data_IF_286862562041
#
_entry.id   IF_286862562041
#
_cell.length_a   1.000
_cell.length_b   1.000
_cell.length_c   1.000
_cell.angle_alpha   90.00
_cell.angle_beta   90.00
_cell.angle_gamma   90.00
#
_symmetry.space_group_name_H-M   'P 1'
#
loop_
_entity.id
_entity.type
_entity.pdbx_description
1 polymer ?
#
# COMPACT_ATOMS: atom_id res chain seq x y z
N UNK A 1 18.89 -6.06 -10.36
CA UNK A 1 17.95 -7.14 -9.45
C UNK A 1 16.66 -7.10 -9.03
N UNK A 2 15.85 -7.87 -9.29
CA UNK A 2 14.67 -7.59 -8.94
C UNK A 2 14.08 -8.81 -7.87
N UNK A 3 12.96 -8.60 -7.24
CA UNK A 3 12.62 -9.27 -6.16
C UNK A 3 12.54 -10.65 -6.30
N UNK A 4 11.98 -11.68 -7.21
CA UNK A 4 12.10 -13.15 -7.71
C UNK A 4 13.72 -13.18 -7.60
N UNK A 5 14.62 -12.42 -8.18
CA UNK A 5 15.88 -12.74 -8.64
C UNK A 5 16.56 -12.90 -6.63
N UNK A 6 16.18 -11.88 -5.77
CA UNK A 6 16.45 -12.16 -4.76
C UNK A 6 15.93 -12.87 -3.72
N UNK A 7 14.68 -12.94 -4.01
CA UNK A 7 14.11 -14.53 -3.03
C UNK A 7 14.67 -15.84 -3.87
N UNK A 8 15.18 -15.97 -4.82
CA UNK A 8 15.68 -16.94 -5.26
C UNK A 8 17.49 -17.31 -4.86
N UNK A 9 17.89 -15.79 -4.69
CA UNK A 9 19.58 -15.97 -4.23
C UNK A 9 19.53 -15.99 -2.98
N UNK A 10 18.62 -15.55 -2.06
CA UNK A 10 18.30 -16.06 -0.39
C UNK A 10 18.42 -17.36 0.07
N UNK A 11 16.86 -18.28 -1.15
CA UNK A 11 17.00 -19.62 -0.87
C UNK A 11 18.24 -20.36 -0.93
N UNK A 12 19.26 -19.68 -2.50
CA UNK A 12 20.23 -20.40 -2.71
C UNK A 12 21.11 -20.54 -1.72
N UNK A 13 21.89 -19.06 -1.15
CA UNK A 13 22.28 -18.69 -0.10
C UNK A 13 22.20 -19.88 1.20
N UNK A 14 21.02 -20.24 1.66
CA UNK A 14 20.69 -20.84 2.46
C UNK A 14 20.78 -22.12 2.29
N UNK A 15 20.85 -22.79 1.11
CA UNK A 15 20.88 -24.14 0.72
C UNK A 15 22.37 -24.10 0.32
N UNK A 16 23.56 -23.59 0.13
CA UNK A 16 24.24 -23.45 0.37
C UNK A 16 25.44 -23.44 1.75
N UNK A 17 24.66 -22.30 2.80
CA UNK A 17 24.81 -22.26 3.98
C UNK A 17 25.19 -23.88 4.54
N UNK A 18 23.53 -24.95 4.45
CA UNK A 18 23.99 -25.84 5.10
C UNK A 18 24.71 -26.94 5.12
N UNK A 19 25.39 -26.51 3.36
CA UNK A 19 26.07 -27.51 3.09
C UNK A 19 27.89 -27.14 3.64
N UNK A 20 28.20 -25.78 4.01
CA UNK A 20 29.26 -24.71 4.32
C UNK A 20 29.70 -25.31 5.69
N UNK A 21 28.37 -25.01 6.66
CA UNK A 21 28.45 -25.10 8.03
C UNK A 21 27.94 -26.67 8.54
N UNK A 22 27.97 -27.63 7.53
CA UNK A 22 28.08 -28.92 8.16
C UNK A 22 29.62 -29.28 7.89
N UNK A 23 30.23 -28.84 6.74
CA UNK A 23 31.54 -29.50 6.71
C UNK A 23 32.56 -28.57 8.02
N UNK A 24 32.00 -27.83 8.45
CA UNK A 24 32.49 -27.04 9.26
C UNK A 24 31.99 -27.74 10.79
N UNK A 25 31.37 -28.39 10.72
CA UNK A 25 30.71 -29.20 12.04
C UNK A 25 31.48 -30.48 11.69
N UNK A 26 32.02 -30.95 10.85
CA UNK A 26 32.58 -31.62 10.46
C UNK A 26 34.16 -31.54 11.15
N UNK A 27 34.38 -30.86 10.91
CA UNK A 27 35.75 -30.25 11.34
C UNK A 27 36.53 -29.65 12.59
N UNK A 28 35.44 -29.47 13.19
CA UNK A 28 35.94 -29.44 14.38
C UNK A 28 35.95 -30.56 15.72
N UNK A 29 35.69 -31.87 15.02
CA UNK A 29 35.38 -33.38 15.90
C UNK A 29 35.49 -33.52 16.81
N UNK A 30 33.79 -32.62 17.62
CA UNK A 30 33.69 -32.51 18.85
C UNK A 30 32.18 -33.00 19.10
N UNK A 31 32.11 -33.93 19.92
CA UNK A 31 31.41 -35.31 20.01
C UNK A 31 29.74 -34.92 20.19
N UNK A 32 29.81 -33.71 21.18
CA UNK A 32 28.37 -33.09 21.20
C UNK A 32 27.84 -32.32 20.22
N UNK A 33 29.16 -31.49 18.91
CA UNK A 33 28.33 -30.86 18.08
C UNK A 33 27.73 -32.11 16.68
N UNK A 34 29.00 -33.05 17.02
CA UNK A 34 27.97 -34.57 16.08
C UNK A 34 27.23 -34.86 16.24
N UNK A 35 26.55 -35.10 17.98
CA UNK A 35 24.88 -35.87 18.69
C UNK A 35 23.87 -35.22 17.79
N UNK A 36 23.79 -33.87 17.94
CA UNK A 36 23.27 -32.70 17.53
C UNK A 36 23.22 -32.17 16.07
N UNK A 37 24.11 -32.64 15.05
CA UNK A 37 24.37 -32.34 13.91
C UNK A 37 23.14 -32.82 12.78
N UNK A 38 22.49 -33.99 13.06
CA UNK A 38 21.25 -34.89 12.32
C UNK A 38 19.67 -33.81 12.52
N UNK A 39 19.68 -33.79 13.81
CA UNK A 39 18.51 -32.99 14.45
C UNK A 39 18.99 -31.13 13.67
N UNK A 40 20.15 -30.89 13.79
CA UNK A 40 19.88 -29.41 13.35
C UNK A 40 19.98 -29.08 11.56
N UNK A 41 20.45 -29.89 11.10
CA UNK A 41 20.45 -29.68 9.35
C UNK A 41 18.90 -30.42 9.46
N UNK A 42 18.19 -31.32 9.71
CA UNK A 42 16.77 -31.34 9.32
C UNK A 42 16.06 -30.26 10.42
N UNK A 43 16.36 -29.82 10.92
CA UNK A 43 15.53 -28.37 11.67
C UNK A 43 16.09 -27.08 10.03
N UNK A 44 17.08 -26.82 10.48
CA UNK A 44 17.64 -25.97 9.04
C UNK A 44 16.93 -25.95 7.54
N UNK A 45 16.91 -27.30 7.12
CA UNK A 45 16.28 -28.15 5.72
C UNK A 45 14.77 -27.61 5.79
N UNK A 46 13.75 -27.06 6.79
CA UNK A 46 12.71 -26.93 6.43
C UNK A 46 12.37 -26.15 5.43
N UNK A 47 10.88 -26.24 5.04
CA UNK A 47 10.33 -25.65 4.38
C UNK A 47 10.27 -23.64 4.72
N UNK A 48 10.16 -24.19 5.91
CA UNK A 48 9.67 -22.35 6.47
C UNK A 48 10.20 -22.48 7.66
N UNK A 49 10.36 -21.19 8.20
CA UNK A 49 10.60 -20.64 9.85
C UNK A 49 9.86 -21.64 10.74
N UNK A 50 8.78 -21.85 10.72
CA UNK A 50 7.74 -22.18 12.10
C UNK A 50 8.11 -23.36 12.16
N UNK A 51 8.40 -24.12 11.20
CA UNK A 51 8.97 -25.81 11.09
C UNK A 51 10.05 -25.77 11.24
N UNK A 52 11.29 -25.15 11.22
CA UNK A 52 12.22 -25.12 11.45
C UNK A 52 12.39 -24.59 13.39
N UNK A 53 11.56 -23.88 13.46
CA UNK A 53 11.78 -23.43 14.87
C UNK A 53 10.89 -24.75 16.06
N UNK A 54 10.37 -25.37 15.27
CA UNK A 54 8.96 -27.06 15.87
C UNK A 54 10.31 -28.09 15.74
N UNK A 55 11.26 -27.94 14.79
CA UNK A 55 11.90 -29.28 14.61
C UNK A 55 13.19 -29.01 15.80
N UNK A 56 13.46 -27.45 15.61
CA UNK A 56 14.59 -27.03 16.38
C UNK A 56 14.27 -27.51 17.89
N UNK A 57 13.28 -27.44 18.63
CA UNK A 57 12.56 -27.90 19.63
C UNK A 57 11.97 -29.63 19.74
N UNK A 58 11.35 -29.54 18.82
CA UNK A 58 11.76 -31.37 18.74
C UNK A 58 12.49 -32.41 18.86
N UNK A 59 13.96 -31.81 18.25
CA UNK A 59 15.03 -32.80 18.50
C UNK A 59 15.99 -32.28 19.76
N UNK A 60 15.46 -31.10 20.63
CA UNK A 60 15.97 -31.00 22.20
C UNK A 60 17.21 -30.04 21.57
N UNK A 61 17.32 -29.66 20.52
CA UNK A 61 18.75 -28.51 20.08
C UNK A 61 18.38 -27.65 21.08
N UNK A 62 19.36 -27.66 22.07
CA UNK A 62 19.42 -27.00 23.23
C UNK A 62 19.72 -25.54 22.85
N UNK A 63 18.93 -24.71 22.28
CA UNK A 63 19.31 -23.40 22.10
C UNK A 63 18.41 -22.40 23.14
N UNK A 64 18.89 -21.98 23.91
CA UNK A 64 17.87 -20.60 24.88
C UNK A 64 17.37 -19.12 24.37
N UNK A 65 16.98 -18.13 24.66
CA UNK A 65 16.41 -17.19 24.46
C UNK A 65 17.65 -15.94 24.83
N UNK A 66 18.01 -14.46 24.24
CA UNK A 66 19.16 -13.75 24.43
C UNK A 66 18.35 -12.82 25.10
N UNK A 67 17.36 -12.32 25.41
CA UNK A 67 16.21 -11.10 25.81
C UNK A 67 16.08 -11.30 27.62
N UNK A 68 16.34 -12.99 28.03
CA UNK A 68 16.39 -13.45 29.31
C UNK A 68 18.38 -12.93 29.87
N UNK A 69 19.20 -13.01 28.95
CA UNK A 69 20.87 -12.83 29.04
C UNK A 69 21.28 -11.50 29.75
N UNK A 70 20.56 -10.66 29.34
CA UNK A 70 20.37 -8.84 29.16
C UNK A 70 19.93 -8.27 31.34
N UNK A 71 18.72 -9.14 31.20
CA UNK A 71 18.03 -9.28 32.48
C UNK A 71 19.25 -10.35 33.62
N UNK A 72 19.70 -11.04 33.20
CA UNK A 72 20.74 -11.95 34.29
C UNK A 72 22.10 -10.90 34.17
N UNK A 73 23.10 -10.45 33.74
CA UNK A 73 23.61 -9.85 33.52
C UNK A 73 23.77 -8.59 34.07
N UNK A 74 22.38 -7.44 34.10
CA UNK A 74 21.83 -6.28 34.66
C UNK A 74 21.96 -6.88 36.46
N UNK A 75 21.62 -7.73 36.37
CA UNK A 75 21.07 -8.00 37.80
C UNK A 75 22.59 -9.41 38.31
N UNK A 76 23.49 -9.61 37.57
CA UNK A 76 25.19 -10.18 38.30
C UNK A 76 25.90 -8.95 38.34
N UNK A 77 25.83 -7.77 37.47
CA UNK A 77 26.64 -6.44 37.90
C UNK A 77 26.44 -5.57 38.66
N UNK A 78 24.82 -6.37 39.01
CA UNK A 78 24.37 -4.99 40.58
C UNK A 78 23.66 -6.08 41.80
N UNK A 79 24.58 -6.68 42.19
CA UNK A 79 24.66 -7.66 43.64
C UNK A 79 25.94 -7.67 44.28
N UNK A 80 26.43 -6.50 44.88
CA UNK A 80 27.07 -6.53 46.28
C UNK A 80 26.54 -5.48 47.06
N UNK A 81 25.07 -6.30 47.15
CA UNK A 81 24.04 -5.35 48.50
C UNK A 81 23.74 -6.41 48.92
N UNK A 82 23.11 -7.28 49.99
CA UNK A 82 22.51 -8.19 50.48
C UNK A 82 21.54 -7.86 51.57
N UNK A 83 20.20 -7.33 51.28
CA UNK A 83 19.04 -7.57 52.30
C UNK A 83 18.04 -7.84 51.50
N UNK A 84 17.27 -9.01 51.91
CA UNK A 84 15.78 -9.18 52.23
C UNK A 84 15.07 -9.02 50.91
N UNK A 85 14.35 -10.18 50.30
CA UNK A 85 13.27 -10.18 50.32
C UNK A 85 11.99 -9.95 50.54
N UNK A 86 11.27 -9.31 49.06
CA UNK A 86 9.44 -9.44 49.07
C UNK A 86 9.19 -9.27 47.87
N UNK A 87 8.85 -10.57 47.45
CA UNK A 87 8.10 -11.25 46.01
C UNK A 87 6.97 -10.21 46.10
N UNK A 88 6.83 -9.72 44.37
CA UNK A 88 5.55 -9.59 43.68
C UNK A 88 5.31 -7.83 43.61
N UNK A 89 6.21 -7.48 43.21
CA UNK A 89 5.77 -6.57 41.97
C UNK A 89 5.51 -6.83 40.38
N UNK A 90 4.60 -7.24 40.30
CA UNK A 90 3.98 -7.11 38.71
C UNK A 90 3.94 -5.97 38.17
N UNK A 91 5.08 -5.46 37.41
CA UNK A 91 4.77 -4.72 36.63
C UNK A 91 5.17 -5.05 35.24
N UNK A 92 3.81 -4.80 34.57
CA UNK A 92 2.93 -4.58 33.40
C UNK A 92 3.50 -5.29 32.10
N UNK A 93 2.62 -6.23 31.68
CA UNK A 93 2.60 -6.87 30.37
C UNK A 93 1.63 -5.24 29.61
N UNK A 94 2.17 -4.09 29.38
CA UNK A 94 1.60 -3.40 28.78
C UNK A 94 2.61 -2.59 28.16
N UNK A 95 3.64 -3.16 26.64
CA UNK A 95 4.33 -2.74 25.48
C UNK A 95 3.98 -3.29 24.29
N UNK A 96 2.42 -3.55 24.23
CA UNK A 96 2.09 -4.55 22.81
C UNK A 96 2.98 -3.32 21.33
N UNK A 97 4.22 -4.25 20.99
CA UNK A 97 4.70 -4.16 19.88
C UNK A 97 5.92 -4.89 19.58
N UNK A 98 6.47 -5.88 19.95
CA UNK A 98 7.32 -6.44 19.63
C UNK A 98 6.91 -7.82 18.77
N UNK A 99 6.57 -8.20 17.91
CA UNK A 99 6.65 -9.20 17.25
C UNK A 99 8.36 -9.81 17.06
N UNK A 100 8.12 -11.25 18.21
CA UNK A 100 9.30 -12.00 18.23
C UNK A 100 9.97 -12.61 17.35
N UNK A 101 11.41 -11.71 17.47
CA UNK A 101 12.61 -11.95 17.28
C UNK A 101 13.35 -12.92 18.06
N UNK A 102 13.57 -14.35 17.27
CA UNK A 102 13.68 -15.71 18.26
C UNK A 102 15.27 -15.76 17.59
N UNK A 103 16.32 -15.02 18.65
CA UNK A 103 17.43 -15.57 18.56
C UNK A 103 18.43 -16.58 19.51
N UNK A 104 19.53 -17.30 19.04
CA UNK A 104 19.02 -18.82 19.52
C UNK A 104 20.37 -18.87 20.22
N UNK A 105 20.64 -19.18 21.10
CA UNK A 105 22.14 -19.16 22.03
C UNK A 105 22.20 -20.50 22.93
N UNK A 106 23.40 -21.43 23.25
CA UNK A 106 23.00 -22.94 23.56
C UNK A 106 22.75 -22.41 25.51
N UNK A 107 22.97 -23.61 25.73
CA UNK A 107 21.98 -23.96 27.19
C UNK A 107 22.82 -23.79 28.18
N UNK A 108 24.18 -23.70 27.98
CA UNK A 108 25.12 -24.03 28.95
C UNK A 108 25.74 -22.66 30.31
N UNK A 109 25.96 -22.86 31.38
CA UNK A 109 26.44 -21.63 32.28
C UNK A 109 27.69 -21.18 31.45
N UNK A 110 28.84 -21.91 30.49
CA UNK A 110 29.55 -22.00 30.15
C UNK A 110 29.52 -23.03 28.76
N UNK A 111 28.97 -22.16 27.73
CA UNK A 111 28.82 -23.24 26.59
C UNK A 111 30.05 -23.12 25.38
N UNK A 112 30.42 -24.47 25.50
CA UNK A 112 31.79 -24.80 24.44
C UNK A 112 31.74 -23.76 22.87
N UNK A 113 32.74 -23.42 22.79
CA UNK A 113 32.96 -22.24 21.89
C UNK A 113 32.11 -22.64 20.48
N UNK A 114 31.91 -23.86 20.12
CA UNK A 114 31.52 -24.45 18.92
C UNK A 114 30.04 -24.43 18.44
N UNK A 115 29.45 -24.60 20.28
CA UNK A 115 27.76 -24.63 20.29
C UNK A 115 27.54 -23.15 20.20
N UNK A 116 28.18 -22.08 20.61
CA UNK A 116 28.49 -20.31 20.27
C UNK A 116 28.28 -20.38 19.29
N UNK A 117 29.09 -20.74 17.69
CA UNK A 117 29.01 -21.10 17.19
C UNK A 117 27.84 -21.44 15.86
N UNK A 118 27.34 -22.24 16.07
CA UNK A 118 26.21 -23.22 16.30
C UNK A 118 24.89 -22.15 16.05
N UNK A 119 24.81 -21.68 17.40
CA UNK A 119 23.69 -20.77 17.58
C UNK A 119 23.25 -19.70 16.96
N UNK A 120 24.56 -18.71 16.23
CA UNK A 120 25.02 -18.20 15.87
C UNK A 120 24.37 -18.23 14.53
N UNK A 121 25.25 -19.41 13.97
CA UNK A 121 24.42 -19.78 12.34
C UNK A 121 22.90 -20.45 12.58
N UNK A 122 22.55 -20.61 13.58
CA UNK A 122 21.14 -20.93 13.50
C UNK A 122 20.26 -19.53 13.42
N UNK A 123 20.74 -18.68 14.58
CA UNK A 123 20.32 -17.66 14.12
C UNK A 123 20.15 -17.10 12.82
N UNK A 124 21.34 -16.98 12.26
CA UNK A 124 21.67 -16.48 10.50
C UNK A 124 20.11 -17.17 9.53
N UNK A 125 20.26 -18.77 10.02
CA UNK A 125 19.10 -19.08 9.35
C UNK A 125 17.77 -18.64 9.25
N UNK A 126 17.37 -18.11 10.80
CA UNK A 126 16.11 -17.94 11.07
C UNK A 126 15.37 -16.56 10.71
N UNK A 127 16.66 -15.41 10.23
CA UNK A 127 17.03 -14.26 10.21
C UNK A 127 16.91 -14.30 7.98
N UNK A 128 17.03 -15.52 7.45
CA UNK A 128 17.20 -15.56 6.20
C UNK A 128 15.55 -16.03 6.04
N UNK A 129 14.76 -16.59 6.89
CA UNK A 129 13.74 -17.15 7.10
C UNK A 129 12.75 -16.05 6.74
N UNK A 130 13.44 -15.19 8.04
CA UNK A 130 12.16 -14.25 8.19
C UNK A 130 12.66 -12.64 6.84
N UNK A 131 13.37 -12.75 6.38
CA UNK A 131 13.57 -12.10 5.02
C UNK A 131 13.05 -13.02 4.03
N UNK A 132 13.34 -14.04 3.52
CA UNK A 132 11.78 -14.52 2.55
C UNK A 132 10.96 -14.15 2.52
N UNK A 133 10.39 -14.58 4.03
CA UNK A 133 9.31 -14.25 4.26
C UNK A 133 8.23 -12.80 3.99
N UNK A 134 9.53 -11.77 4.46
CA UNK A 134 9.14 -10.43 4.04
C UNK A 134 8.87 -10.65 2.44
N UNK A 135 9.67 -11.26 1.55
CA UNK A 135 9.51 -11.00 -0.04
C UNK A 135 8.51 -11.68 -0.33
N UNK A 136 7.12 -12.24 0.64
CA UNK A 136 6.11 -12.86 -0.15
C UNK A 136 5.22 -11.81 -0.97
N UNK A 137 4.38 -11.79 -2.39
CA UNK A 137 3.95 -10.62 -2.40
C UNK A 137 2.34 -10.20 -1.19
N UNK A 138 2.01 -9.21 -1.05
CA UNK A 138 1.03 -8.63 -0.14
C UNK A 138 -0.30 -8.60 -0.42
N UNK A 139 -1.14 -9.07 -0.68
CA UNK A 139 -2.64 -9.34 -1.28
C UNK A 139 -3.13 -8.03 -0.60
N UNK A 140 -3.60 -7.02 -1.68
CA UNK A 140 -4.70 -6.26 -1.11
C UNK A 140 -6.13 -6.25 -1.41
N UNK A 141 -6.68 -6.49 -0.64
CA UNK A 141 -8.05 -6.75 -0.96
C UNK A 141 -9.07 -5.66 -0.95
N UNK A 142 -9.35 -4.61 -1.85
CA UNK A 142 -10.05 -3.36 -1.83
C UNK A 142 -11.12 -3.95 -2.48
N UNK A 143 -12.49 -3.74 -2.12
CA UNK A 143 -13.60 -3.64 -3.23
C UNK A 143 -13.95 -2.16 -3.62
N UNK A 144 -14.04 -2.08 -4.72
CA UNK A 144 -15.20 -0.84 -5.47
C UNK A 144 -16.35 -0.71 -5.76
N UNK A 145 -17.38 -1.87 -5.13
CA UNK A 145 -18.28 -2.39 -5.73
C UNK A 145 -19.16 -1.16 -5.24
N UNK A 146 -19.10 -0.70 -4.26
CA UNK A 146 -19.87 0.46 -3.41
C UNK A 146 -19.73 1.73 -4.28
N UNK A 147 -18.83 2.41 -4.54
CA UNK A 147 -18.34 3.57 -5.10
C UNK A 147 -18.70 3.35 -7.13
N UNK A 148 -18.84 1.98 -7.38
CA UNK A 148 -19.26 1.38 -8.53
C UNK A 148 -21.31 1.83 -9.06
N UNK A 149 -21.36 0.76 -7.60
CA UNK A 149 -22.82 1.08 -7.67
C UNK A 149 -23.33 2.96 -7.63
N UNK A 150 -22.51 3.91 -6.26
CA UNK A 150 -22.95 5.07 -6.38
C UNK A 150 -22.85 5.81 -8.10
N UNK A 151 -21.44 5.60 -8.29
CA UNK A 151 -21.08 6.20 -9.83
C UNK A 151 -22.58 5.96 -10.82
N UNK A 152 -22.90 4.51 -10.94
CA UNK A 152 -23.88 4.06 -11.93
C UNK A 152 -25.19 4.67 -11.55
N UNK A 153 -25.70 4.88 -10.30
CA UNK A 153 -27.08 5.65 -9.47
C UNK A 153 -26.52 7.22 -10.43
N UNK A 154 -25.67 7.35 -10.49
CA UNK A 154 -25.37 9.23 -10.88
C UNK A 154 -25.78 9.33 -12.73
N UNK A 155 -24.78 8.18 -13.47
CA UNK A 155 -24.91 7.74 -14.94
C UNK A 155 -26.48 7.45 -15.18
N UNK A 156 -27.24 6.90 -14.09
CA UNK A 156 -28.61 6.47 -14.88
C UNK A 156 -29.54 7.90 -14.34
N UNK A 157 -29.20 8.34 -13.41
CA UNK A 157 -29.84 9.42 -13.48
C UNK A 157 -29.85 10.82 -14.23
N UNK A 158 -28.65 11.07 -15.15
CA UNK A 158 -28.03 11.92 -15.89
C UNK A 158 -28.55 11.62 -17.50
N UNK A 159 -28.88 10.05 -17.66
CA UNK A 159 -29.23 9.86 -18.96
C UNK A 159 -30.42 9.30 -18.76
N UNK A 160 -31.54 9.42 -17.43
CA UNK A 160 -32.91 9.79 -17.61
C UNK A 160 -33.47 11.03 -17.83
N UNK A 161 -32.42 12.14 -17.33
CA UNK A 161 -33.16 13.40 -16.87
C UNK A 161 -33.64 13.69 -18.45
N UNK A 162 -33.28 13.26 -19.87
CA UNK A 162 -33.43 13.69 -20.97
C UNK A 162 -35.12 13.50 -21.92
N UNK A 163 -35.32 12.62 -20.58
CA UNK A 163 -36.68 11.76 -21.06
C UNK A 163 -37.65 12.37 -20.14
N UNK A 164 -37.67 13.62 -19.12
CA UNK A 164 -38.14 13.52 -18.00
C UNK A 164 -39.44 14.76 -18.01
N UNK A 165 -40.44 14.51 -18.14
CA UNK A 165 -41.08 15.36 -17.89
C UNK A 165 -41.07 16.85 -16.33
N UNK A 166 -41.10 17.89 -16.80
CA UNK A 166 -41.19 18.89 -15.54
C UNK A 166 -42.25 19.03 -14.57
N UNK A 167 -41.92 18.87 -13.69
CA UNK A 167 -42.68 18.98 -12.64
C UNK A 167 -42.31 19.03 -11.12
N UNK A 168 -43.28 19.44 -10.10
CA UNK A 168 -42.71 19.50 -8.54
C UNK A 168 -42.28 17.87 -8.00
N UNK A 169 -43.37 16.57 -8.47
CA UNK A 169 -43.45 15.37 -8.14
C UNK A 169 -41.99 14.59 -8.84
N UNK A 170 -41.62 15.42 -9.93
CA UNK A 170 -40.17 14.83 -10.13
C UNK A 170 -39.18 15.19 -9.70
N UNK A 171 -39.47 17.08 -9.13
CA UNK A 171 -37.94 17.10 -8.41
C UNK A 171 -37.88 16.43 -7.41
N UNK A 172 -39.03 16.27 -6.75
CA UNK A 172 -39.38 15.67 -5.10
C UNK A 172 -38.41 14.59 -5.32
N UNK A 173 -38.53 13.78 -6.54
CA UNK A 173 -38.17 11.84 -6.35
C UNK A 173 -36.77 12.28 -6.98
N UNK A 174 -36.37 12.97 -7.68
CA UNK A 174 -34.67 12.78 -8.45
C UNK A 174 -33.72 14.25 -7.08
N UNK A 175 -34.85 14.55 -6.37
CA UNK A 175 -33.86 15.25 -5.27
C UNK A 175 -33.64 14.07 -3.90
N UNK A 176 -34.41 13.03 -3.70
CA UNK A 176 -34.54 11.69 -2.50
C UNK A 176 -33.39 10.72 -3.48
N UNK A 177 -33.82 10.59 -5.22
CA UNK A 177 -32.91 9.72 -5.29
C UNK A 177 -31.23 10.34 -5.38
N UNK A 178 -30.96 11.61 -5.77
CA UNK A 178 -29.77 12.38 -5.66
C UNK A 178 -29.17 12.11 -4.26
N UNK A 179 -29.90 12.08 -2.94
CA UNK A 179 -29.85 12.25 -1.59
C UNK A 179 -29.28 10.78 -1.21
N UNK A 180 -29.70 9.76 -1.82
CA UNK A 180 -29.19 8.31 -1.79
C UNK A 180 -27.96 8.12 -2.72
N UNK A 181 -27.83 8.64 -3.29
CA UNK A 181 -26.28 8.36 -4.53
C UNK A 181 -25.48 8.85 -3.46
N UNK A 182 -25.67 10.34 -2.83
CA UNK A 182 -24.98 10.57 -2.44
C UNK A 182 -24.36 10.37 -0.96
N UNK A 183 -24.91 9.98 0.01
CA UNK A 183 -25.30 8.98 1.03
C UNK A 183 -24.22 7.70 0.46
N UNK A 184 -24.97 7.03 -0.23
CA UNK A 184 -23.83 5.94 -0.63
C UNK A 184 -22.32 5.83 -0.81
N UNK A 185 -22.32 6.84 -2.05
CA UNK A 185 -21.14 7.48 -2.29
C UNK A 185 -20.33 7.71 -1.13
N UNK A 186 -20.86 8.90 -0.14
CA UNK A 186 -20.34 9.08 0.96
C UNK A 186 -19.82 7.90 1.81
N UNK A 187 -20.21 6.77 2.39
CA UNK A 187 -20.07 5.65 2.39
C UNK A 187 -18.92 4.92 2.19
N UNK A 188 -19.41 4.59 0.65
CA UNK A 188 -18.40 3.61 -0.01
C UNK A 188 -17.26 4.67 0.03
N UNK A 189 -16.89 5.72 -0.18
CA UNK A 189 -15.72 6.51 -0.23
C UNK A 189 -15.23 6.58 1.03
N UNK A 190 -15.49 6.77 2.19
CA UNK A 190 -15.04 6.32 3.65
C UNK A 190 -14.61 4.99 3.61
N UNK A 191 -15.33 3.88 3.30
CA UNK A 191 -14.73 2.89 3.41
C UNK A 191 -13.27 2.29 2.84
N UNK A 192 -13.70 2.62 1.44
CA UNK A 192 -12.65 2.70 0.75
C UNK A 192 -11.20 3.39 1.42
N UNK A 193 -11.31 4.19 1.69
CA UNK A 193 -10.11 5.44 2.07
C UNK A 193 -9.64 4.15 3.09
N UNK A 194 -10.12 3.71 3.73
CA UNK A 194 -9.65 3.44 5.12
C UNK A 194 -9.07 2.10 4.91
N UNK A 195 -9.48 1.45 3.69
CA UNK A 195 -9.14 0.04 3.46
C UNK A 195 -7.23 0.83 2.54
N UNK A 196 -7.37 1.89 1.65
CA UNK A 196 -6.37 1.76 1.24
C UNK A 196 -4.79 2.11 2.25
N UNK A 197 -5.56 3.60 3.37
CA UNK A 197 -4.60 3.63 4.61
C UNK A 197 -4.66 2.40 5.45
N UNK A 198 -5.01 1.02 5.18
CA UNK A 198 -4.85 -0.30 6.26
C UNK A 198 -3.50 -0.41 5.44
N UNK A 199 -3.89 -0.76 4.30
CA UNK A 199 -2.74 -1.29 2.88
C UNK A 199 -1.56 -0.10 3.19
N UNK A 200 -1.64 0.42 3.38
CA UNK A 200 -0.45 1.76 3.21
C UNK A 200 0.39 1.41 4.68
N UNK A 201 0.00 1.44 5.48
CA UNK A 201 0.29 1.06 7.14
C UNK A 201 0.99 -0.10 7.22
N UNK A 202 0.22 -1.12 6.44
CA UNK A 202 0.62 -2.48 6.48
C UNK A 202 2.04 -2.46 5.48
N UNK A 203 2.12 -2.03 4.53
CA UNK A 203 3.40 -1.96 3.97
C UNK A 203 4.42 -1.51 4.55
N UNK A 204 4.33 -0.30 5.28
CA UNK A 204 5.25 0.81 6.28
C UNK A 204 5.64 -0.33 6.99
N UNK A 205 4.67 -0.98 7.92
CA UNK A 205 5.26 -1.87 8.65
C UNK A 205 6.48 -3.14 7.93
N UNK A 206 6.17 -3.49 7.08
CA UNK A 206 6.85 -4.81 6.45
C UNK A 206 7.90 -4.24 6.05
N UNK A 207 7.80 -2.86 5.30
CA UNK A 207 9.11 -2.51 4.91
C UNK A 207 10.31 -2.28 6.09
N UNK A 208 9.45 -1.53 7.57
CA UNK A 208 10.61 -1.12 8.73
C UNK A 208 11.20 -2.78 9.04
N UNK A 209 10.25 -3.82 9.49
CA UNK A 209 10.50 -5.06 9.18
C UNK A 209 11.64 -5.70 8.64
N UNK A 210 12.11 -5.88 7.33
CA UNK A 210 12.31 -5.81 6.38
C UNK A 210 14.24 -5.54 6.69
N UNK A 211 13.95 -3.78 6.79
CA UNK A 211 15.21 -2.91 6.82
C UNK A 211 15.99 -4.04 8.13
N UNK A 212 15.01 -3.80 8.91
CA UNK A 212 15.37 -3.90 10.84
C UNK A 212 16.19 -5.07 10.65
N UNK A 213 15.56 -6.08 9.88
CA UNK A 213 16.03 -7.65 10.33
C UNK A 213 17.43 -7.56 9.03
N UNK A 214 17.55 -7.14 7.90
CA UNK A 214 18.58 -6.89 7.79
C UNK A 214 19.73 -6.47 7.94
N UNK A 215 19.34 -5.08 8.45
CA UNK A 215 20.79 -4.25 9.28
C UNK A 215 21.02 -5.84 10.51
N UNK A 216 19.80 -6.12 11.07
CA UNK A 216 20.35 -7.17 12.22
C UNK A 216 21.04 -8.63 11.71
N UNK A 217 20.61 -8.86 10.35
CA UNK A 217 21.45 -10.38 9.64
C UNK A 217 22.96 -9.41 9.49
N UNK A 218 23.21 -8.02 9.02
CA UNK A 218 24.32 -7.99 8.96
C UNK A 218 25.17 -7.57 9.99
N UNK A 219 25.15 -7.05 11.33
CA UNK A 219 25.44 -7.24 12.34
C UNK A 219 25.38 -8.88 12.78
N UNK A 220 24.87 -9.67 13.09
CA UNK A 220 24.53 -10.79 13.18
C UNK A 220 25.94 -11.28 12.96
N UNK A 221 26.15 -11.48 11.65
CA UNK A 221 27.23 -11.97 10.58
C UNK A 221 28.52 -11.53 11.27
N UNK A 222 28.33 -9.92 11.35
CA UNK A 222 29.76 -9.29 11.88
C UNK A 222 30.58 -9.77 12.81
N UNK A 223 29.56 -9.93 14.11
CA UNK A 223 29.83 -10.64 15.60
C UNK A 223 30.52 -11.95 15.25
N UNK A 224 29.48 -12.71 14.58
CA UNK A 224 29.81 -14.31 13.91
C UNK A 224 30.93 -14.58 13.33
N UNK A 225 31.57 -13.98 12.44
CA UNK A 225 32.75 -13.89 11.90
C UNK A 225 34.02 -13.46 12.75
N UNK A 226 33.30 -12.61 13.83
CA UNK A 226 34.85 -12.55 14.84
C UNK A 226 35.16 -13.52 15.64
N UNK A 227 33.92 -14.14 16.00
CA UNK A 227 33.87 -15.44 17.06
C UNK A 227 35.28 -16.09 16.69
N UNK A 228 35.58 -16.25 15.73
CA UNK A 228 37.23 -16.86 15.18
C UNK A 228 38.58 -16.35 14.65
N UNK A 229 39.67 -16.00 15.69
CA UNK A 229 40.47 -15.45 14.61
C UNK A 229 41.48 -16.23 14.17
N UNK A 230 41.55 -15.17 12.89
CA UNK A 230 42.68 -16.20 11.84
C UNK A 230 43.76 -16.00 12.44
N UNK A 231 44.55 -16.44 12.37
CA UNK A 231 46.29 -16.32 13.21
C UNK A 231 46.95 -16.08 11.66
N UNK A 232 46.73 -16.33 10.49
CA UNK A 232 47.56 -16.34 9.66
C UNK A 232 48.33 -14.63 9.56
N UNK A 233 49.19 -14.30 8.70
CA UNK A 233 49.60 -13.01 8.72
C UNK A 233 49.21 -12.55 7.48
N UNK A 234 48.37 -11.35 7.41
CA UNK A 234 47.80 -10.42 6.33
C UNK A 234 48.38 -10.97 4.80
N UNK A 235 49.66 -11.32 4.65
CA UNK A 235 49.61 -11.40 3.14
C UNK A 235 49.39 -12.76 2.60
N UNK A 236 49.91 -13.74 3.46
CA UNK A 236 49.83 -14.81 3.22
C UNK A 236 47.57 -15.09 2.96
N UNK A 237 47.05 -14.40 3.81
CA UNK A 237 45.42 -14.10 3.41
C UNK A 237 45.38 -13.92 1.92
N UNK A 238 46.15 -13.06 1.33
CA UNK A 238 45.88 -12.15 0.10
C UNK A 238 46.00 -13.26 -0.70
N UNK A 239 46.41 -14.75 -0.84
CA UNK A 239 46.71 -15.74 -1.77
C UNK A 239 46.08 -16.91 -1.06
N UNK A 240 45.57 -17.25 0.20
CA UNK A 240 44.75 -18.46 0.48
C UNK A 240 43.21 -17.86 0.18
N UNK A 241 43.14 -18.97 0.53
CA UNK A 241 41.23 -19.38 0.98
C UNK A 241 41.39 -18.88 2.54
N UNK A 242 39.97 -18.58 2.08
CA UNK A 242 39.35 -18.29 3.69
C UNK A 242 38.74 -19.23 4.61
N UNK A 243 39.21 -19.38 5.88
CA UNK A 243 39.07 -20.63 7.08
C UNK A 243 37.50 -20.71 6.78
N UNK A 244 37.20 -21.91 7.14
CA UNK A 244 35.98 -22.45 6.80
C UNK A 244 35.02 -21.75 6.99
N UNK A 245 35.05 -21.61 8.52
CA UNK A 245 34.06 -20.47 9.31
C UNK A 245 33.97 -18.92 8.56
N UNK A 246 35.45 -18.24 8.11
CA UNK A 246 34.84 -17.43 7.69
C UNK A 246 34.20 -16.76 6.25
N UNK A 247 34.39 -18.16 5.59
CA UNK A 247 34.17 -18.45 4.47
C UNK A 247 32.13 -18.18 4.17
N UNK A 248 32.12 -19.13 5.48
CA UNK A 248 30.48 -19.22 5.45
C UNK A 248 29.75 -17.57 5.19
N UNK A 249 29.95 -16.95 5.70
CA UNK A 249 29.62 -15.53 6.10
C UNK A 249 29.85 -14.61 4.76
N UNK A 250 31.37 -14.49 4.49
CA UNK A 250 31.97 -13.70 3.38
C UNK A 250 30.83 -14.17 2.24
N UNK A 251 30.60 -15.82 1.72
CA UNK A 251 29.74 -16.11 0.84
C UNK A 251 28.58 -15.68 1.22
N UNK A 252 27.87 -15.97 2.51
CA UNK A 252 26.51 -15.04 2.63
C UNK A 252 26.82 -13.85 2.16
N UNK A 253 27.52 -13.15 2.59
CA UNK A 253 26.66 -11.38 2.58
C UNK A 253 27.20 -11.43 0.99
N UNK A 254 28.31 -11.94 0.60
CA UNK A 254 28.30 -11.81 -1.07
C UNK A 254 27.54 -12.06 -2.30
N UNK A 255 26.88 -13.26 -1.64
CA UNK A 255 25.60 -13.97 -2.47
C UNK A 255 24.41 -13.11 -2.65
N UNK A 256 23.94 -12.03 -0.74
CA UNK A 256 23.03 -11.73 -0.96
C UNK A 256 23.67 -9.86 -1.50
N UNK A 257 24.66 -9.09 -1.19
CA UNK A 257 24.70 -8.12 -1.37
C UNK A 257 25.39 -8.08 -2.99
N UNK A 258 26.39 -8.89 -2.96
CA UNK A 258 27.18 -8.71 -4.38
C UNK A 258 29.09 -8.45 -3.56
N UNK A 259 29.73 -9.12 -4.11
CA UNK A 259 31.25 -9.10 -3.71
C UNK A 259 31.28 -7.55 -3.83
N UNK A 260 31.11 -6.38 -4.51
CA UNK A 260 31.48 -4.81 -4.41
C UNK A 260 31.03 -4.55 -3.17
N UNK A 261 30.04 -5.01 -2.33
CA UNK A 261 29.37 -4.48 -1.27
C UNK A 261 30.27 -4.69 0.28
N UNK A 262 31.32 -5.72 0.10
CA UNK A 262 31.56 -6.21 1.12
C UNK A 262 33.08 -6.25 1.66
N UNK A 263 32.55 -5.52 2.93
CA UNK A 263 34.39 -4.82 2.86
C UNK A 263 34.82 -5.63 4.56
N UNK A 264 36.12 -6.00 4.46
CA UNK A 264 37.15 -5.81 5.43
C UNK A 264 37.69 -5.34 6.43
N UNK A 265 37.35 -4.30 7.20
CA UNK A 265 38.04 -2.94 7.99
C UNK A 265 39.00 -3.42 8.89
N UNK A 266 39.03 -5.02 9.18
CA UNK A 266 39.89 -4.98 10.67
C UNK A 266 40.27 -6.78 9.62
N UNK A 267 40.95 -7.24 10.85
CA UNK A 267 41.59 -8.91 10.14
C UNK A 267 40.58 -9.49 9.99
N UNK A 268 39.88 -9.23 11.39
CA UNK A 268 38.87 -11.04 11.97
C UNK A 268 37.56 -10.22 11.64
N UNK A 269 37.36 -9.05 10.86
CA UNK A 269 35.74 -8.57 10.44
C UNK A 269 35.30 -8.27 9.41
N UNK A 270 33.97 -8.05 9.22
CA UNK A 270 33.48 -8.27 8.04
C UNK A 270 32.11 -7.18 8.48
N UNK A 271 32.07 -6.10 7.20
CA UNK A 271 31.16 -4.99 7.11
C UNK A 271 30.14 -5.30 5.84
N UNK A 272 29.03 -4.88 5.69
CA UNK A 272 28.06 -4.08 4.37
C UNK A 272 28.50 -2.88 4.30
N UNK A 273 28.33 -3.02 2.35
CA UNK A 273 28.24 -1.40 2.64
C UNK A 273 26.38 -0.99 2.47
N UNK A 274 26.37 0.03 3.54
CA UNK A 274 25.15 0.67 3.63
C UNK A 274 24.52 1.14 2.66
N UNK A 275 24.82 1.31 1.28
CA UNK A 275 24.01 1.95 0.03
C UNK A 275 23.61 1.03 -0.53
N UNK A 276 24.22 -0.37 -0.30
CA UNK A 276 23.91 -1.97 -0.91
C UNK A 276 22.44 -2.31 -0.14
N UNK A 277 22.71 -2.29 1.38
CA UNK A 277 21.02 -2.36 2.34
C UNK A 277 20.02 -1.80 1.47
N UNK A 278 20.37 -0.01 1.75
CA UNK A 278 19.09 1.12 1.21
C UNK A 278 18.74 0.71 -0.10
N UNK A 279 19.88 -0.05 -0.93
CA UNK A 279 19.53 0.17 -2.73
C UNK A 279 18.20 -1.35 -2.48
N UNK A 280 18.78 -2.77 -1.86
CA UNK A 280 17.59 -3.93 -1.64
C UNK A 280 16.61 -3.38 -1.00
N UNK A 281 16.40 -2.81 0.51
CA UNK A 281 15.48 -1.98 1.03
C UNK A 281 14.20 -0.99 0.04
N UNK A 282 15.05 -0.20 -0.65
CA UNK A 282 14.19 0.17 -2.07
C UNK A 282 13.57 -0.54 -2.92
N UNK A 283 14.06 -1.66 -3.37
CA UNK A 283 13.68 -2.44 -4.09
C UNK A 283 12.57 -3.51 -3.76
N UNK A 284 12.34 -3.72 -2.60
CA UNK A 284 11.45 -4.32 -1.39
C UNK A 284 10.23 -3.61 -1.64
N UNK A 285 10.49 -2.03 -1.24
CA UNK A 285 9.42 -0.83 -1.13
C UNK A 285 9.02 -1.15 -2.38
N UNK A 286 9.54 -0.33 -3.61
CA UNK A 286 8.98 -0.08 -4.90
C UNK A 286 7.92 -1.14 -5.15
N UNK A 287 8.60 -2.85 -5.85
CA UNK A 287 7.58 -3.54 -5.43
C UNK A 287 6.66 -3.87 -4.71
N UNK A 288 6.09 -3.15 -3.32
CA UNK A 288 5.51 -3.48 -2.78
C UNK A 288 4.22 -1.99 -3.07
N UNK A 289 4.76 -1.25 -3.43
CA UNK A 289 3.85 0.09 -3.37
C UNK A 289 3.35 0.04 -4.90
N UNK A 290 3.70 -0.72 -5.96
CA UNK A 290 3.22 -0.76 -7.22
C UNK A 290 2.08 -0.73 -7.14
N UNK A 291 1.41 -2.37 -6.33
CA UNK A 291 0.08 -2.15 -6.21
C UNK A 291 -1.21 -1.87 -5.73
N UNK A 292 -0.26 -0.90 -5.14
CA UNK A 292 -1.23 -0.11 -4.29
C UNK A 292 -1.75 1.50 -4.89
N UNK A 293 -0.55 1.80 -5.81
CA UNK A 293 -0.51 3.16 -6.31
C UNK A 293 -1.54 2.90 -7.25
N UNK A 294 -1.03 1.12 -8.05
CA UNK A 294 -2.61 1.42 -8.69
C UNK A 294 -4.43 1.05 -8.10
N UNK A 295 -3.62 0.69 -7.28
CA UNK A 295 -5.67 0.67 -6.40
C UNK A 295 -5.80 2.28 -6.21
N UNK A 296 -4.67 2.52 -5.66
CA UNK A 296 -5.11 4.49 -5.21
C UNK A 296 -5.51 4.96 -6.69
N UNK A 297 -4.69 4.82 -7.73
CA UNK A 297 -5.49 5.66 -9.23
C UNK A 297 -6.95 5.33 -9.24
N UNK A 298 -7.25 4.02 -9.31
CA UNK A 298 -8.44 3.47 -9.55
C UNK A 298 -9.83 3.71 -8.39
N UNK A 299 -9.31 3.65 -7.37
CA UNK A 299 -10.09 4.46 -6.36
C UNK A 299 -10.40 6.35 -6.94
N UNK A 300 -9.26 6.73 -7.08
CA UNK A 300 -9.65 8.47 -7.23
C UNK A 300 -10.01 8.74 -8.70
N UNK A 301 -9.95 7.79 -9.54
CA UNK A 301 -10.93 7.90 -10.84
C UNK A 301 -12.54 7.61 -10.45
N UNK A 302 -12.70 6.57 -9.92
CA UNK A 302 -13.76 6.32 -9.75
C UNK A 302 -14.41 7.14 -9.17
N UNK A 303 -13.80 7.60 -7.83
CA UNK A 303 -14.41 8.88 -7.18
C UNK A 303 -14.58 10.24 -7.86
N UNK A 304 -13.56 10.79 -8.49
CA UNK A 304 -13.61 11.80 -9.43
C UNK A 304 -15.04 11.96 -9.94
N UNK A 305 -14.75 10.48 -10.95
CA UNK A 305 -16.36 10.46 -12.24
C UNK A 305 -17.38 10.27 -11.30
N UNK A 306 -17.53 9.88 -10.17
CA UNK A 306 -19.05 9.61 -8.89
C UNK A 306 -19.06 11.17 -8.75
N UNK A 307 -18.25 11.77 -8.35
CA UNK A 307 -18.40 13.20 -7.95
C UNK A 307 -19.04 14.41 -9.11
N UNK A 308 -17.96 13.97 -9.95
CA UNK A 308 -18.97 14.73 -11.53
C UNK A 308 -20.34 14.78 -11.78
N UNK A 309 -20.24 12.89 -12.17
CA UNK A 309 -22.01 12.73 -12.22
C UNK A 309 -22.91 13.23 -11.72
N UNK A 310 -22.86 13.30 -10.21
CA UNK A 310 -23.86 13.62 -8.93
C UNK A 310 -23.48 15.30 -8.99
N UNK A 311 -22.09 15.78 -9.15
CA UNK A 311 -22.92 17.35 -9.39
C UNK A 311 -23.28 18.13 -10.56
N UNK A 312 -23.24 16.98 -11.27
CA UNK A 312 -23.77 17.28 -12.71
C UNK A 312 -25.27 17.46 -12.99
N UNK A 313 -25.88 16.88 -11.73
CA UNK A 313 -27.40 16.05 -11.66
C UNK A 313 -27.67 16.94 -10.62
N UNK A 314 -27.31 17.45 -9.94
CA UNK A 314 -27.35 18.32 -9.13
C UNK A 314 -27.66 19.84 -9.78
N UNK A 315 -26.96 20.33 -10.73
CA UNK A 315 -27.08 21.45 -11.54
C UNK A 315 -28.84 21.29 -12.37
N UNK A 316 -28.65 20.27 -13.05
CA UNK A 316 -29.65 20.19 -13.51
C UNK A 316 -31.20 20.20 -12.60
N UNK A 317 -30.96 19.56 -11.60
CA UNK A 317 -32.01 19.61 -10.63
C UNK A 317 -32.46 20.80 -10.17
N UNK A 318 -31.27 21.69 -9.54
CA UNK A 318 -31.72 22.98 -8.96
C UNK A 318 -32.38 24.08 -10.38
N UNK A 319 -31.55 23.89 -11.50
CA UNK A 319 -32.20 24.74 -13.03
C UNK A 319 -33.57 24.49 -12.74
N UNK A 320 -34.14 23.08 -12.97
CA UNK A 320 -35.91 22.56 -12.92
C UNK A 320 -36.29 23.57 -11.83
N UNK A 321 -36.07 23.11 -10.63
CA UNK A 321 -36.36 24.16 -9.53
C UNK A 321 -36.30 25.33 -9.94
N UNK A 322 -34.86 26.19 -10.11
CA UNK A 322 -35.45 27.39 -9.98
C UNK A 322 -36.76 27.86 -11.25
N UNK A 323 -37.02 27.28 -12.40
CA UNK A 323 -37.70 27.12 -13.53
C UNK A 323 -38.96 26.88 -12.83
N UNK A 324 -39.43 26.11 -12.03
CA UNK A 324 -40.68 26.12 -11.70
C UNK A 324 -41.28 26.95 -10.80
N UNK A 325 -40.13 27.30 -9.71
CA UNK A 325 -40.47 28.47 -8.83
C UNK A 325 -40.53 29.92 -9.36
N UNK A 326 -40.07 30.32 -10.59
CA UNK A 326 -40.09 31.09 -11.71
C UNK A 326 -41.60 31.27 -12.36
N UNK A 327 -42.29 29.99 -12.60
CA UNK A 327 -43.18 30.01 -13.70
C UNK A 327 -44.83 29.93 -12.77
N UNK A 328 -44.20 29.41 -10.84
CA UNK A 328 -45.53 29.50 -10.06
C UNK A 328 -45.29 31.04 -10.15
N UNK A 329 -44.70 31.75 -9.60
CA UNK A 329 -44.69 33.38 -9.27
C UNK A 329 -44.89 33.99 -10.63
N UNK A 330 -44.69 33.83 -11.43
CA UNK A 330 -45.70 34.02 -13.00
C UNK A 330 -47.21 33.69 -13.23
N UNK A 331 -47.58 32.71 -12.58
CA UNK A 331 -48.57 32.19 -12.48
C UNK A 331 -49.63 32.61 -11.84
N UNK A 332 -48.90 33.04 -10.24
CA UNK A 332 -49.35 33.90 -9.22
C UNK A 332 -49.83 35.19 -9.52
N UNK A 333 -48.69 35.83 -10.74
CA UNK A 333 -48.43 37.45 -10.72
C UNK A 333 -49.89 37.20 -11.68
N UNK A 334 -50.24 36.37 -13.24
CA UNK A 334 -51.48 36.23 -13.89
C UNK A 334 -52.59 36.14 -12.50
N UNK A 335 -52.75 35.12 -12.00
CA UNK A 335 -54.39 34.82 -11.12
C UNK A 335 -54.20 36.62 -10.58
N UNK A 336 -52.70 37.41 -9.59
CA UNK A 336 -53.30 38.95 -9.01
C UNK A 336 -53.36 39.76 -10.25
N UNK A 337 -53.28 39.86 -11.66
CA UNK A 337 -53.82 40.32 -12.59
C UNK A 337 -55.13 40.35 -13.47
N UNK A 338 -55.68 39.17 -12.88
CA UNK A 338 -57.47 38.74 -13.17
C UNK A 338 -58.08 39.50 -12.08
N UNK A 339 -57.47 39.43 -11.15
CA UNK A 339 -58.43 40.39 -9.78
C UNK A 339 -58.30 41.80 -9.10
N UNK A 340 -56.88 42.64 -9.88
CA UNK A 340 -57.21 43.89 -10.09
C UNK A 340 -57.59 44.17 -11.12
N UNK A 341 -58.16 45.40 -10.90
CA UNK A 341 -58.08 46.13 -11.68
C UNK A 341 -57.50 47.28 -12.71
N UNK A 342 -56.49 46.17 -13.24
CA UNK A 342 -55.45 46.55 -14.09
C UNK A 342 -55.52 46.81 -15.71
N UNK A 343 -57.13 46.90 -15.84
CA UNK A 343 -57.61 47.30 -17.47
C UNK A 343 -56.77 48.63 -18.09
N UNK A 344 -56.33 49.37 -17.17
CA UNK A 344 -55.66 51.09 -17.83
C UNK A 344 -54.14 50.96 -17.74
N UNK A 345 -53.58 50.44 -16.85
CA UNK A 345 -52.14 51.41 -17.03
C UNK A 345 -51.14 50.15 -16.15
N UNK A 346 -51.07 48.93 -16.51
CA UNK A 346 -50.07 47.91 -16.61
C UNK A 346 -49.25 47.68 -17.93
N UNK A 347 -48.14 46.80 -18.11
CA UNK A 347 -47.54 46.50 -18.91
C UNK A 347 -48.53 45.44 -19.98
N UNK A 348 -49.49 44.84 -19.02
CA UNK A 348 -50.22 43.65 -20.35
C UNK A 348 -51.48 44.50 -20.80
N UNK A 349 -51.91 45.22 -19.81
CA UNK A 349 -52.99 46.44 -20.67
C UNK A 349 -52.10 47.14 -22.39
N UNK A 350 -51.13 47.43 -21.88
CA UNK A 350 -49.97 47.90 -22.98
C UNK A 350 -50.27 47.08 -24.63
N UNK A 351 -49.72 45.34 -23.96
CA UNK A 351 -49.97 44.42 -24.93
C UNK A 351 -51.01 43.96 -25.82
N UNK A 352 -52.29 44.06 -24.51
CA UNK A 352 -54.19 43.58 -25.24
C UNK A 352 -54.29 44.88 -26.02
N UNK A 353 -53.82 46.61 -26.06
CA UNK A 353 -54.20 47.31 -26.83
C UNK A 353 -53.43 47.28 -28.37
N UNK A 354 -52.19 47.00 -28.33
CA UNK A 354 -51.29 46.60 -29.61
C UNK A 354 -52.15 46.07 -30.46
N UNK A 355 -51.90 44.49 -29.76
CA UNK A 355 -52.98 43.25 -30.72
C UNK A 355 -54.69 43.80 -31.25
N UNK A 356 -55.31 44.80 -30.43
CA UNK A 356 -56.70 45.12 -30.75
C UNK A 356 -56.83 46.70 -31.62
N UNK A 357 -54.80 47.24 -32.11
CA UNK A 357 -55.09 48.72 -33.06
C UNK A 357 -55.71 48.28 -34.11
N UNK A 358 -56.89 49.24 -34.50
CA UNK A 358 -56.82 48.62 -36.38
C UNK A 358 -55.78 49.36 -37.03
N UNK A 359 -55.42 47.70 -37.90
CA UNK A 359 -54.07 48.25 -38.66
C UNK A 359 -53.92 49.78 -39.72
N UNK A 360 -53.54 50.62 -38.99
CA UNK A 360 -53.41 51.78 -40.12
C UNK A 360 -52.92 51.72 -41.44
N UNK A 361 -53.61 51.03 -41.97
CA UNK A 361 -52.92 51.21 -43.58
C UNK A 361 -53.15 52.24 -44.07
N UNK A 362 -52.29 53.13 -44.71
CA UNK A 362 -52.27 54.24 -45.65
C UNK A 362 -51.62 55.49 -44.93
N UNK A 363 -50.33 55.90 -45.47
CA UNK A 363 -50.11 57.45 -45.88
C UNK A 363 -48.99 57.69 -44.82
N UNK A 364 -47.39 57.30 -45.56
CA UNK A 364 -46.40 58.02 -46.00
C UNK A 364 -45.53 57.64 -46.51
N UNK A 365 -46.03 57.28 -47.88
CA UNK A 365 -45.22 58.01 -48.94
C UNK A 365 -43.59 57.64 -49.37
N UNK A 366 -43.78 57.16 -50.58
CA UNK A 366 -43.58 58.00 -51.50
C UNK A 366 -42.25 59.14 -51.67
N UNK A 367 -41.11 57.75 -50.89
CA UNK A 367 -39.65 58.52 -51.21
C UNK A 367 -39.27 57.05 -51.95
N UNK A 368 -37.78 57.05 -52.79
CA UNK A 368 -37.56 55.36 -53.57
C UNK A 368 -38.74 55.36 -54.50
N UNK A 369 -38.46 56.21 -56.07
CA UNK A 369 -39.15 55.25 -56.66
C UNK A 369 -37.76 54.20 -57.53
N UNK A 370 -38.07 53.32 -58.10
CA UNK A 370 -37.65 53.07 -59.56
C UNK A 370 -36.12 52.69 -59.47
N UNK A 371 -35.97 51.61 -59.83
CA UNK A 371 -35.56 50.52 -60.84
C UNK A 371 -35.58 48.93 -60.61
N UNK A 372 -36.88 48.15 -61.14
CA UNK A 372 -36.65 46.76 -61.36
C UNK A 372 -35.68 46.58 -62.12
N UNK A 373 -35.10 45.16 -61.86
CA UNK A 373 -34.88 44.06 -62.26
C UNK A 373 -34.27 42.84 -62.12
N UNK A 374 -34.86 41.89 -62.94
CA UNK A 374 -34.42 40.43 -62.64
C UNK A 374 -34.87 39.40 -61.52
N UNK A 375 -35.88 38.68 -61.80
CA UNK A 375 -35.95 37.50 -62.94
C UNK A 375 -35.71 36.19 -61.84
N UNK A 376 -36.28 35.34 -61.08
CA UNK A 376 -35.74 34.22 -60.55
C UNK A 376 -36.84 33.16 -61.37
N UNK A 377 -35.98 32.88 -62.69
CA UNK A 377 -36.65 31.67 -63.44
C UNK A 377 -36.35 30.88 -62.48
N UNK A 378 -36.98 29.17 -62.54
CA UNK A 378 -36.96 28.07 -62.33
C UNK A 378 -35.77 26.98 -63.14
N UNK A 379 -36.13 25.84 -63.01
CA UNK A 379 -35.76 24.95 -63.66
C UNK A 379 -33.52 24.32 -63.71
N UNK A 380 -33.28 23.43 -63.37
CA UNK A 380 -33.80 21.73 -63.21
C UNK A 380 -32.80 20.84 -62.53
N UNK A 381 -33.08 19.64 -62.07
CA UNK A 381 -33.04 18.37 -61.56
C UNK A 381 -31.55 17.78 -61.92
N UNK A 382 -31.27 16.76 -61.49
CA UNK A 382 -30.78 15.58 -61.78
C UNK A 382 -29.07 15.37 -60.90
N UNK A 383 -28.65 14.36 -60.85
CA UNK A 383 -29.09 12.85 -60.47
C UNK A 383 -28.11 11.87 -60.41
N UNK A 384 -28.40 10.92 -59.23
CA UNK A 384 -27.51 9.74 -59.34
C UNK A 384 -26.22 9.27 -59.29
N UNK A 385 -26.25 8.36 -58.68
CA UNK A 385 -24.62 7.13 -58.90
C UNK A 385 -23.92 6.93 -57.44
N UNK A 386 -24.06 5.52 -57.00
CA UNK A 386 -24.04 4.25 -57.33
C UNK A 386 -24.43 3.54 -56.24
#
# INVERSE_FOLDING_TARGET
>A
MNLSELHERIKWIRNQLITSAEKWIDAQHDDMLQAIKSNWRNAVSSANRDEMQRKLQEGNVSLVRVDQLLHSMSVASSSLEVRDSSALDVVNELSEDHHYRSVYHPVVDDPGAHLVCLSQLTTVFDLLYQLEDYLSPLEFHVSFSGLKLAHAMGVSMNNEWRFVEKGMETVRCYTSRLQQARQQFHHANADVNRLIHLNQAQINIRMRQFDETLHYLVSTVSVAYELQNDSRNRLVRMFTAYLPWHAIFHQLLTGIFGVDAVLHPAKDSIACLDSRINEITTLVQDQNQIPQDAIFEEYQRIAQATESELNQFNRKLESMRGNLDVAEQMGALHHVALFLPTSVTGFYGFFNRLQNMPRLSGQADAALGYENDRVIDTEDSNGLGY
#
